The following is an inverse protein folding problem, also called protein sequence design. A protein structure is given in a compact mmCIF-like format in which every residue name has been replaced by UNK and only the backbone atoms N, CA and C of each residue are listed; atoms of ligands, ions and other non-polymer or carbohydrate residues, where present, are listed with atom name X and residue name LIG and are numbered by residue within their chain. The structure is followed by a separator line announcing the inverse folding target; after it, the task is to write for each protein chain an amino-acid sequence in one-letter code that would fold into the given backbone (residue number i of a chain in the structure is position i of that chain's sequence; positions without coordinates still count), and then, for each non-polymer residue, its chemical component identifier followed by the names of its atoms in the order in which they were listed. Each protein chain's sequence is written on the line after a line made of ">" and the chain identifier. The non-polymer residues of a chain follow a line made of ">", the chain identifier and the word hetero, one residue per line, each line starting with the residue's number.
data_IF_601189786172
#
_entry.id   IF_601189786172
#
_cell.length_a   1.000
_cell.length_b   1.000
_cell.length_c   1.000
_cell.angle_alpha   90.00
_cell.angle_beta   90.00
_cell.angle_gamma   90.00
#
_symmetry.space_group_name_H-M   'P 1'
#
loop_
_entity.id
_entity.type
_entity.pdbx_description
1 polymer ?
#
# COMPACT_ATOMS: atom_id res chain seq x y z
N UNK A 1 19.15 15.80 23.28
CA UNK A 1 19.45 14.25 23.82
C UNK A 1 17.70 13.47 23.57
N UNK A 2 17.61 13.00 22.61
CA UNK A 2 16.28 12.06 22.91
C UNK A 2 16.24 11.12 23.74
N UNK A 3 15.38 11.06 24.95
CA UNK A 3 15.29 9.84 25.43
C UNK A 3 13.74 9.25 24.45
N UNK A 4 15.03 7.80 24.52
CA UNK A 4 14.17 6.47 23.60
C UNK A 4 13.24 5.99 24.66
N UNK A 5 11.99 5.94 24.83
CA UNK A 5 11.00 5.57 25.84
C UNK A 5 11.29 4.04 25.96
N UNK A 6 12.29 3.60 26.79
CA UNK A 6 12.17 2.19 27.06
C UNK A 6 11.62 1.26 28.10
N UNK A 7 10.73 2.48 28.50
CA UNK A 7 9.28 1.82 28.99
C UNK A 7 8.34 1.00 29.01
N UNK A 8 8.31 0.75 27.26
CA UNK A 8 7.40 -0.43 26.76
C UNK A 8 8.43 -1.85 26.73
N UNK A 9 9.70 -1.97 27.05
CA UNK A 9 10.53 -3.00 26.95
C UNK A 9 10.22 -3.40 27.85
N UNK A 10 10.24 -2.82 29.00
CA UNK A 10 10.04 -3.42 30.49
C UNK A 10 8.73 -4.60 30.44
N UNK A 11 8.05 -4.20 29.67
CA UNK A 11 6.59 -4.98 29.87
C UNK A 11 6.65 -6.54 29.38
N UNK A 12 8.19 -6.39 28.98
CA UNK A 12 8.26 -8.15 27.67
C UNK A 12 8.76 -8.81 28.93
N UNK A 13 9.31 -8.32 30.24
CA UNK A 13 10.02 -8.96 31.12
C UNK A 13 9.91 -9.65 32.14
N UNK A 14 8.57 -9.41 32.41
CA UNK A 14 8.37 -10.11 34.18
C UNK A 14 6.91 -11.02 33.62
N UNK A 15 6.87 -12.12 34.39
CA UNK A 15 5.98 -12.99 34.43
C UNK A 15 4.43 -12.42 35.40
N UNK A 16 4.32 -11.63 35.10
CA UNK A 16 3.01 -10.71 35.44
C UNK A 16 1.60 -11.73 35.39
N UNK A 17 0.81 -11.80 35.71
CA UNK A 17 -0.40 -12.44 35.98
C UNK A 17 -1.05 -11.68 34.63
N UNK A 18 -1.95 -11.98 33.58
CA UNK A 18 -2.36 -11.49 32.62
C UNK A 18 -3.36 -9.78 33.25
N UNK A 19 -3.66 -9.96 34.52
CA UNK A 19 -4.59 -9.32 35.04
C UNK A 19 -3.58 -7.41 35.20
N UNK A 20 -2.79 -7.96 35.72
CA UNK A 20 -1.74 -6.53 35.76
C UNK A 20 -1.57 -6.03 34.74
N UNK A 21 -1.28 -6.35 33.31
CA UNK A 21 -0.50 -5.75 32.06
C UNK A 21 -2.00 -4.96 31.34
N UNK A 22 -3.29 -5.26 31.66
CA UNK A 22 -4.66 -4.55 31.01
C UNK A 22 -4.72 -3.36 31.88
N UNK A 23 -4.33 -3.50 32.88
CA UNK A 23 -4.63 -2.27 34.21
C UNK A 23 -3.32 -1.10 33.82
N UNK A 24 -2.64 -1.24 33.22
CA UNK A 24 -1.28 -0.46 33.08
C UNK A 24 -1.27 0.23 31.96
N UNK A 25 -1.62 -0.66 30.62
CA UNK A 25 -2.04 0.21 29.30
C UNK A 25 -3.85 0.89 29.02
N UNK A 26 -4.62 1.08 30.30
CA UNK A 26 -5.51 2.05 30.35
C UNK A 26 -4.79 3.12 30.36
N UNK A 27 -4.89 3.89 29.50
CA UNK A 27 -4.79 5.50 29.25
C UNK A 27 -6.09 6.31 30.06
N UNK A 28 -7.55 5.98 30.15
CA UNK A 28 -8.23 6.50 30.61
C UNK A 28 -8.72 6.21 32.53
N UNK A 29 -7.68 7.08 33.36
CA UNK A 29 -7.65 6.83 34.54
C UNK A 29 -9.60 7.77 34.84
N UNK A 30 -10.47 6.79 35.81
CA UNK A 30 -11.72 6.77 35.88
C UNK A 30 -11.93 8.29 36.87
N UNK A 31 -11.15 9.08 37.06
CA UNK A 31 -11.11 10.31 38.22
C UNK A 31 -10.97 11.84 37.28
N UNK A 32 -11.25 11.74 35.78
CA UNK A 32 -11.17 13.14 35.94
C UNK A 32 -12.65 13.39 35.83
N UNK A 33 -13.00 14.59 36.62
CA UNK A 33 -14.70 15.45 36.16
C UNK A 33 -13.97 16.31 35.28
N UNK A 34 -14.58 15.61 33.69
CA UNK A 34 -14.75 16.25 32.55
C UNK A 34 -16.35 16.34 32.49
N UNK A 35 -16.62 17.16 32.20
CA UNK A 35 -18.02 17.97 32.12
C UNK A 35 -18.15 17.10 30.47
N UNK A 36 -19.18 15.99 30.96
CA UNK A 36 -20.38 15.60 29.83
C UNK A 36 -20.23 17.17 28.61
N UNK A 37 -19.39 16.68 27.24
CA UNK A 37 -20.34 16.93 26.06
C UNK A 37 -21.40 15.87 26.15
N UNK A 38 -23.00 16.14 26.51
CA UNK A 38 -23.80 15.52 26.12
C UNK A 38 -24.54 15.89 24.19
N UNK A 39 -23.92 14.70 23.99
CA UNK A 39 -23.90 14.45 22.51
C UNK A 39 -24.47 12.52 22.89
N UNK A 40 -25.45 12.24 23.28
CA UNK A 40 -26.44 10.72 23.55
C UNK A 40 -27.18 10.74 21.74
N UNK A 41 -26.10 10.89 20.82
CA UNK A 41 -26.56 10.47 19.35
C UNK A 41 -26.08 9.71 19.09
N UNK A 42 -26.10 8.56 19.27
CA UNK A 42 -25.58 7.20 18.94
C UNK A 42 -24.90 7.60 17.29
N UNK A 43 -23.11 7.37 17.70
CA UNK A 43 -22.67 7.24 15.99
C UNK A 43 -23.70 6.82 15.23
N UNK A 44 -23.87 7.15 13.80
CA UNK A 44 -24.22 6.70 12.51
C UNK A 44 -23.36 5.77 12.40
N UNK A 45 -24.51 4.55 12.45
CA UNK A 45 -23.32 3.22 12.19
C UNK A 45 -24.27 2.34 10.80
N UNK A 46 -23.92 3.65 9.96
CA UNK A 46 -24.82 2.84 8.32
C UNK A 46 -23.30 2.70 8.02
N UNK A 47 -24.20 1.01 7.56
CA UNK A 47 -22.88 0.59 6.76
C UNK A 47 -22.19 1.29 5.24
N UNK A 48 -21.12 1.05 5.67
CA UNK A 48 -20.51 1.31 4.46
C UNK A 48 -21.15 1.24 3.15
N UNK A 49 -21.28 1.56 1.93
CA UNK A 49 -21.42 1.57 0.68
C UNK A 49 -20.35 0.34 0.18
N UNK A 50 -21.13 -0.82 -0.03
CA UNK A 50 -20.29 -1.99 -0.77
C UNK A 50 -19.69 -1.29 -2.22
N UNK A 51 -18.12 -1.60 -2.03
CA UNK A 51 -17.46 -1.12 -3.01
C UNK A 51 -17.68 -2.14 -4.30
N UNK A 52 -17.82 -1.75 -5.35
CA UNK A 52 -17.88 -1.90 -6.54
C UNK A 52 -16.23 -2.67 -7.06
N UNK A 53 -15.64 -2.69 -6.69
CA UNK A 53 -14.02 -2.98 -7.74
C UNK A 53 -14.36 -4.22 -7.71
N UNK A 54 -14.28 -5.61 -6.91
CA UNK A 54 -14.48 -6.89 -7.02
C UNK A 54 -15.52 -7.20 -8.51
N UNK A 55 -16.53 -6.51 -8.26
CA UNK A 55 -17.46 -6.69 -9.56
C UNK A 55 -16.72 -6.46 -10.53
N UNK A 56 -16.04 -5.35 -10.84
CA UNK A 56 -15.63 -4.61 -11.89
C UNK A 56 -14.33 -5.72 -12.63
N UNK A 57 -13.38 -6.05 -11.56
CA UNK A 57 -12.39 -6.69 -11.65
C UNK A 57 -12.79 -8.56 -12.24
N UNK A 58 -14.24 -9.32 -11.71
CA UNK A 58 -14.34 -10.32 -11.93
C UNK A 58 -15.33 -9.95 -13.65
N UNK A 59 -15.80 -8.73 -13.91
CA UNK A 59 -15.96 -8.69 -15.21
C UNK A 59 -14.73 -8.86 -16.33
N UNK A 60 -14.01 -7.86 -15.48
CA UNK A 60 -12.51 -7.52 -16.35
C UNK A 60 -12.03 -9.01 -16.42
N UNK A 61 -12.12 -9.57 -16.02
CA UNK A 61 -11.14 -11.16 -16.02
C UNK A 61 -11.71 -11.60 -17.29
N UNK A 62 -12.99 -11.76 -17.62
CA UNK A 62 -13.72 -12.48 -18.51
C UNK A 62 -12.98 -11.69 -19.82
N UNK A 63 -13.11 -10.75 -20.18
CA UNK A 63 -12.72 -9.88 -21.49
C UNK A 63 -11.36 -10.25 -21.49
N UNK A 64 -10.70 -10.18 -20.84
CA UNK A 64 -9.14 -10.81 -20.85
C UNK A 64 -8.29 -11.84 -21.09
N UNK A 65 -9.47 -13.13 -20.57
CA UNK A 65 -9.34 -14.05 -21.16
C UNK A 65 -9.70 -14.57 -22.33
N UNK A 66 -10.52 -13.76 -22.96
CA UNK A 66 -11.10 -13.82 -24.29
C UNK A 66 -9.85 -13.06 -25.09
N UNK A 67 -8.96 -12.21 -24.64
CA UNK A 67 -8.28 -11.26 -25.73
C UNK A 67 -6.97 -12.59 -25.22
N UNK A 68 -6.66 -13.11 -24.58
CA UNK A 68 -5.87 -13.79 -24.39
C UNK A 68 -5.48 -14.65 -25.14
N UNK A 69 -6.40 -15.73 -25.69
CA UNK A 69 -7.00 -16.97 -26.48
C UNK A 69 -6.86 -16.42 -27.82
N UNK A 70 -7.36 -15.44 -27.90
CA UNK A 70 -7.51 -14.41 -29.29
C UNK A 70 -6.30 -14.37 -29.31
N UNK A 71 -4.73 -13.77 -29.00
CA UNK A 71 -3.59 -13.65 -29.05
C UNK A 71 -2.70 -14.90 -29.17
N UNK A 72 -3.34 -15.82 -28.42
CA UNK A 72 -2.89 -16.92 -28.51
C UNK A 72 -2.85 -17.75 -29.58
N UNK A 73 -3.91 -17.93 -30.43
CA UNK A 73 -4.71 -18.26 -31.58
C UNK A 73 -4.00 -17.62 -33.25
N UNK A 74 -3.93 -16.04 -33.02
CA UNK A 74 -3.22 -15.51 -33.79
C UNK A 74 -1.56 -15.70 -33.75
N UNK A 75 -1.59 -15.53 -32.33
CA UNK A 75 0.32 -15.89 -32.73
C UNK A 75 0.95 -16.97 -33.19
N UNK A 76 -0.12 -18.18 -33.10
CA UNK A 76 0.46 -19.14 -33.99
C UNK A 76 0.84 -19.31 -35.16
N UNK A 77 -0.03 -18.17 -36.10
CA UNK A 77 -0.65 -18.30 -37.24
C UNK A 77 0.95 -17.12 -37.73
N UNK A 78 0.93 -16.16 -36.84
CA UNK A 78 2.32 -14.68 -37.03
C UNK A 78 3.15 -14.51 -35.90
N UNK A 79 3.93 -15.27 -35.03
CA UNK A 79 4.43 -15.02 -34.35
C UNK A 79 5.41 -13.88 -34.21
N UNK A 80 5.85 -13.72 -35.48
CA UNK A 80 6.95 -12.17 -35.94
C UNK A 80 5.97 -11.21 -35.21
N UNK A 81 5.09 -10.98 -35.85
CA UNK A 81 4.01 -9.77 -35.64
C UNK A 81 3.72 -9.03 -34.50
N UNK A 82 3.72 -10.68 -33.11
CA UNK A 82 3.39 -10.10 -31.44
C UNK A 82 4.94 -10.14 -31.06
N UNK A 83 5.86 -10.27 -31.65
CA UNK A 83 7.42 -10.17 -31.34
C UNK A 83 7.41 -8.94 -30.57
N UNK A 84 7.40 -8.82 -29.43
CA UNK A 84 8.01 -7.51 -28.81
C UNK A 84 9.40 -6.83 -28.72
N UNK A 85 9.98 -7.56 -29.20
CA UNK A 85 11.24 -7.60 -29.38
C UNK A 85 11.66 -7.73 -30.63
N UNK A 86 11.21 -7.77 -31.66
CA UNK A 86 11.46 -8.53 -33.14
C UNK A 86 12.44 -7.13 -33.75
N UNK A 87 14.04 -7.85 -33.54
CA UNK A 87 14.61 -7.01 -34.13
C UNK A 87 14.69 -7.38 -35.17
N UNK A 88 14.91 -6.57 -36.23
CA UNK A 88 15.29 -6.48 -37.90
C UNK A 88 16.50 -6.02 -38.21
N UNK A 89 17.48 -5.93 -37.02
CA UNK A 89 18.56 -5.44 -37.30
C UNK A 89 19.14 -3.91 -37.81
N UNK A 90 18.39 -3.23 -38.07
CA UNK A 90 18.36 -1.11 -38.42
C UNK A 90 18.34 -0.38 -37.42
N UNK A 91 17.76 -1.44 -36.20
CA UNK A 91 17.55 -0.11 -34.89
C UNK A 91 18.56 0.63 -34.63
N UNK A 92 18.58 1.43 -33.70
CA UNK A 92 18.98 2.70 -33.07
C UNK A 92 20.31 1.85 -31.87
N UNK A 93 21.21 2.43 -32.28
CA UNK A 93 21.79 2.00 -31.00
C UNK A 93 21.58 1.93 -29.73
N UNK A 94 20.95 3.40 -29.69
CA UNK A 94 20.28 3.95 -28.62
C UNK A 94 18.96 3.86 -28.39
N UNK A 95 18.51 3.01 -27.38
CA UNK A 95 16.86 2.77 -26.82
C UNK A 95 16.17 3.99 -26.38
N UNK A 96 15.70 4.53 -27.12
CA UNK A 96 14.79 5.84 -26.78
C UNK A 96 13.71 5.12 -25.43
N UNK A 97 13.29 5.96 -24.53
CA UNK A 97 12.56 5.68 -23.41
C UNK A 97 11.56 6.96 -23.15
N UNK A 98 10.59 6.93 -23.23
CA UNK A 98 9.79 7.99 -22.79
C UNK A 98 8.65 7.44 -21.18
N UNK A 99 10.03 8.21 -20.24
CA UNK A 99 9.99 7.42 -19.01
C UNK A 99 8.65 8.90 -18.21
N UNK A 100 7.67 8.63 -18.21
CA UNK A 100 6.92 9.55 -17.14
C UNK A 100 7.58 10.22 -15.81
N UNK A 101 8.53 10.81 -15.39
CA UNK A 101 9.09 10.89 -14.24
C UNK A 101 8.15 12.17 -13.61
N UNK A 102 7.96 11.40 -12.40
CA UNK A 102 7.01 12.12 -11.91
C UNK A 102 7.66 13.27 -10.64
N UNK A 103 7.33 14.48 -9.87
CA UNK A 103 8.11 14.43 -8.90
C UNK A 103 7.39 14.34 -7.96
N UNK A 104 8.27 13.43 -6.71
CA UNK A 104 7.33 13.17 -6.08
C UNK A 104 7.91 14.01 -4.23
N UNK A 105 6.92 14.88 -4.11
CA UNK A 105 6.98 15.98 -2.69
C UNK A 105 7.19 14.95 -1.24
N UNK A 106 8.99 14.79 -1.18
CA UNK A 106 9.72 14.36 -0.35
C UNK A 106 9.54 15.59 1.00
N UNK A 107 8.36 15.23 1.73
CA UNK A 107 8.23 16.35 2.54
C UNK A 107 8.99 15.77 4.03
N UNK A 108 9.73 14.83 4.04
CA UNK A 108 10.52 14.34 5.07
C UNK A 108 12.22 14.26 5.26
N UNK A 109 12.88 14.15 5.71
CA UNK A 109 14.40 14.38 5.75
C UNK A 109 14.98 12.71 4.95
N UNK A 110 13.95 11.51 6.03
CA UNK A 110 14.51 10.17 5.46
C UNK A 110 13.48 9.80 3.80
N UNK A 111 12.79 10.18 3.47
CA UNK A 111 12.02 10.16 2.37
C UNK A 111 13.17 10.76 1.25
N UNK A 112 14.07 12.11 1.11
CA UNK A 112 15.02 12.54 0.55
C UNK A 112 16.27 11.35 0.74
N UNK A 113 16.61 11.22 2.02
CA UNK A 113 17.68 10.21 1.82
C UNK A 113 17.46 8.74 1.24
N UNK A 114 16.52 8.65 1.15
CA UNK A 114 15.53 6.96 0.86
C UNK A 114 15.86 7.27 -1.03
N UNK A 115 15.44 8.75 -1.80
CA UNK A 115 15.61 8.52 -2.84
C UNK A 115 17.12 8.87 -3.51
N UNK A 116 17.68 9.90 -2.65
CA UNK A 116 19.26 10.14 -2.77
C UNK A 116 19.81 8.82 -3.19
N UNK A 117 19.54 7.37 -2.18
CA UNK A 117 20.07 6.60 -2.03
C UNK A 117 19.73 6.00 -3.05
N UNK A 118 18.51 5.72 -3.78
CA UNK A 118 18.31 4.65 -4.74
C UNK A 118 18.76 5.34 -6.05
N UNK A 119 19.21 6.51 -6.27
CA UNK A 119 19.82 7.29 -7.50
C UNK A 119 21.81 6.66 -8.09
N UNK A 120 22.02 6.56 -6.05
CA UNK A 120 23.17 6.00 -6.41
C UNK A 120 23.54 4.53 -6.57
N UNK A 121 22.92 3.24 -6.29
CA UNK A 121 22.60 2.30 -6.28
C UNK A 121 23.43 1.46 -4.91
#
# INVERSE_FOLDING_TARGET
>A
MRHASKDLLCLERKDLPSSSLESSLLVCKKNSTSKEPCRNEKPITEPAPKSQVLGRVKDFLGVLSEANKKLQLDAKDDAEKYDIEALNGNESEVIELDLMLGIADLHTPEAVAAAESAIIG
#
